data_IF_517848321296
#
_entry.id   IF_517848321296
#
_cell.length_a   1.000
_cell.length_b   1.000
_cell.length_c   1.000
_cell.angle_alpha   90.00
_cell.angle_beta   90.00
_cell.angle_gamma   90.00
#
_symmetry.space_group_name_H-M   'P 1'
#
loop_
_entity.id
_entity.type
_entity.pdbx_description
1 polymer ?
#
# COMPACT_ATOMS: atom_id res chain seq x y z
N UNK A 1 -92.10 71.79 14.47
CA UNK A 1 -93.47 70.70 14.91
C UNK A 1 -92.57 69.30 14.58
N UNK A 2 -92.84 68.20 15.11
CA UNK A 2 -92.98 66.79 14.89
C UNK A 2 -91.74 65.68 14.16
N UNK A 3 -90.99 65.18 14.99
CA UNK A 3 -90.88 63.64 15.07
C UNK A 3 -91.34 62.95 13.72
N UNK A 4 -91.28 62.09 13.25
CA UNK A 4 -91.47 61.05 13.09
C UNK A 4 -90.53 59.85 12.55
N UNK A 5 -90.11 58.87 12.89
CA UNK A 5 -89.48 57.84 12.65
C UNK A 5 -89.87 56.88 11.65
N UNK A 6 -89.20 56.12 10.80
CA UNK A 6 -89.42 54.74 10.34
C UNK A 6 -87.97 53.85 9.98
N UNK A 7 -87.85 53.35 10.37
CA UNK A 7 -86.46 51.85 9.64
C UNK A 7 -87.16 51.22 8.79
N UNK A 8 -86.45 50.82 7.75
CA UNK A 8 -86.61 49.81 7.35
C UNK A 8 -85.55 49.16 6.27
N UNK A 9 -84.94 47.80 6.45
CA UNK A 9 -83.32 47.11 5.70
C UNK A 9 -83.74 46.60 4.10
N UNK A 10 -82.50 46.80 3.78
CA UNK A 10 -82.69 46.35 2.72
C UNK A 10 -80.96 46.03 1.99
N UNK A 11 -80.53 44.86 2.30
CA UNK A 11 -79.23 43.59 2.03
C UNK A 11 -78.66 44.41 0.74
N UNK A 12 -77.43 43.80 0.76
CA UNK A 12 -76.33 42.85 0.06
C UNK A 12 -75.51 43.46 -1.19
N UNK A 13 -74.50 43.92 -1.69
CA UNK A 13 -73.41 43.08 -2.21
C UNK A 13 -72.50 43.49 -2.53
N UNK A 14 -71.49 43.39 -1.29
CA UNK A 14 -69.81 43.72 -1.62
C UNK A 14 -69.01 42.63 -2.01
N UNK A 15 -68.38 42.13 -2.83
CA UNK A 15 -67.65 41.42 -3.73
C UNK A 15 -66.18 41.65 -3.32
N UNK A 16 -66.44 41.60 -1.72
CA UNK A 16 -64.37 41.42 -1.33
C UNK A 16 -63.99 40.03 -2.07
N UNK A 17 -62.77 40.42 -2.53
CA UNK A 17 -61.90 39.70 -3.48
C UNK A 17 -61.08 39.33 -2.74
N UNK A 18 -61.44 37.93 -1.85
CA UNK A 18 -60.13 37.21 -1.42
C UNK A 18 -59.39 37.21 -1.65
N UNK A 19 -57.99 37.89 -2.02
CA UNK A 19 -56.67 37.40 -2.20
C UNK A 19 -56.33 36.90 -1.16
N UNK A 20 -55.98 35.61 -1.11
CA UNK A 20 -55.46 34.87 0.11
C UNK A 20 -53.83 35.68 0.22
N UNK A 21 -53.60 36.10 0.48
CA UNK A 21 -52.40 36.20 0.91
C UNK A 21 -51.00 35.43 1.83
N UNK A 22 -50.65 35.19 0.73
CA UNK A 22 -49.15 33.95 0.82
C UNK A 22 -48.58 35.06 1.69
N UNK A 23 -48.66 34.38 3.06
CA UNK A 23 -47.60 34.69 3.80
C UNK A 23 -46.04 33.95 3.16
N UNK A 24 -45.35 35.03 2.88
CA UNK A 24 -44.30 34.67 2.75
C UNK A 24 -43.29 34.18 3.68
N UNK A 25 -43.77 32.72 4.80
CA UNK A 25 -42.83 32.39 5.57
C UNK A 25 -42.00 32.63 5.37
N UNK A 26 -40.92 33.61 6.27
CA UNK A 26 -39.50 33.23 6.28
C UNK A 26 -39.44 31.99 6.47
N UNK A 27 -38.34 30.93 5.75
CA UNK A 27 -37.78 29.66 5.95
C UNK A 27 -37.03 29.86 6.99
N UNK A 28 -37.13 28.69 7.88
CA UNK A 28 -36.38 28.69 9.32
C UNK A 28 -35.27 28.54 9.28
N UNK A 29 -34.73 29.37 8.97
CA UNK A 29 -33.36 29.62 9.23
C UNK A 29 -32.26 28.87 10.45
N UNK A 30 -33.23 28.50 11.50
CA UNK A 30 -32.48 27.65 12.65
C UNK A 30 -31.90 26.14 11.90
N UNK A 31 -33.34 25.53 11.37
CA UNK A 31 -33.18 24.65 10.68
C UNK A 31 -31.93 24.63 9.26
N UNK A 32 -32.15 25.41 8.37
CA UNK A 32 -30.99 25.45 7.73
C UNK A 32 -29.61 25.58 8.34
N UNK A 33 -28.88 26.67 9.32
CA UNK A 33 -27.91 26.64 9.62
C UNK A 33 -27.55 25.02 10.88
N UNK A 34 -28.74 24.64 11.22
CA UNK A 34 -28.42 23.18 11.58
C UNK A 34 -27.78 22.05 10.41
N UNK A 35 -28.21 21.79 9.44
CA UNK A 35 -28.00 20.90 8.50
C UNK A 35 -26.97 21.46 8.20
N UNK A 36 -26.55 22.66 7.67
CA UNK A 36 -24.94 23.20 7.77
C UNK A 36 -23.76 23.20 8.74
N UNK A 37 -24.26 22.93 9.68
CA UNK A 37 -23.40 22.56 11.21
C UNK A 37 -23.38 21.38 11.04
N UNK A 38 -23.80 20.25 11.09
CA UNK A 38 -24.19 18.65 10.80
C UNK A 38 -23.59 18.54 9.07
N UNK A 39 -23.76 19.09 8.63
CA UNK A 39 -22.51 18.32 7.42
C UNK A 39 -21.07 18.85 7.74
N UNK A 40 -20.87 20.17 8.36
CA UNK A 40 -19.35 20.38 8.59
C UNK A 40 -18.95 19.45 9.27
N UNK A 41 -19.77 18.95 10.62
CA UNK A 41 -19.29 18.20 11.61
C UNK A 41 -19.26 16.50 11.54
N UNK A 42 -19.65 16.36 9.93
CA UNK A 42 -19.97 14.55 9.57
C UNK A 42 -18.48 14.89 8.69
N UNK A 43 -18.16 16.00 7.60
CA UNK A 43 -17.13 16.21 6.55
C UNK A 43 -15.76 16.19 7.85
N UNK A 44 -15.85 17.15 8.53
CA UNK A 44 -14.59 17.22 9.59
C UNK A 44 -14.17 16.02 9.83
N UNK A 45 -14.85 15.04 10.68
CA UNK A 45 -14.79 13.78 10.98
C UNK A 45 -14.38 12.65 10.23
N UNK A 46 -14.85 12.37 9.06
CA UNK A 46 -14.93 12.04 7.95
C UNK A 46 -13.22 12.61 6.89
N UNK A 47 -12.64 13.41 6.90
CA UNK A 47 -11.63 13.99 6.80
C UNK A 47 -10.35 13.44 7.51
N UNK A 48 -10.41 13.77 8.54
CA UNK A 48 -9.93 13.69 9.70
C UNK A 48 -9.61 12.00 9.93
N UNK A 49 -10.69 11.13 9.67
CA UNK A 49 -10.43 9.79 9.73
C UNK A 49 -9.45 9.22 8.32
N UNK A 50 -9.84 9.83 7.23
CA UNK A 50 -9.14 9.55 6.13
C UNK A 50 -7.79 10.02 6.14
N UNK A 51 -7.46 10.77 6.79
CA UNK A 51 -6.04 11.45 7.19
C UNK A 51 -5.32 10.67 8.19
N UNK A 52 -5.66 10.16 9.10
CA UNK A 52 -5.19 9.51 10.01
C UNK A 52 -5.17 7.86 9.63
N UNK A 53 -5.94 7.37 8.92
CA UNK A 53 -5.56 5.90 8.08
C UNK A 53 -4.45 6.01 7.21
N UNK A 54 -4.11 7.56 6.26
CA UNK A 54 -3.35 7.61 5.07
C UNK A 54 -2.52 7.23 5.80
N UNK A 55 -1.62 8.27 7.18
CA UNK A 55 -0.81 8.30 7.99
C UNK A 55 -0.28 6.85 8.37
N UNK A 56 -1.13 6.46 9.03
CA UNK A 56 -0.83 4.39 9.38
C UNK A 56 -0.74 3.91 8.10
N UNK A 57 -1.11 4.05 7.25
CA UNK A 57 -0.84 3.20 6.21
C UNK A 57 0.81 3.29 5.50
N UNK A 58 0.92 5.00 5.44
CA UNK A 58 2.35 5.11 4.99
C UNK A 58 3.17 4.56 6.18
N UNK A 59 2.80 4.90 7.67
CA UNK A 59 3.89 4.34 8.40
C UNK A 59 4.45 2.85 8.53
N UNK A 60 3.09 2.30 8.25
CA UNK A 60 3.35 1.00 7.88
C UNK A 60 3.74 0.56 6.87
N UNK A 61 3.96 0.66 5.71
CA UNK A 61 4.46 0.59 4.94
C UNK A 61 6.08 1.18 4.85
N UNK A 62 6.83 2.25 5.67
CA UNK A 62 7.89 2.08 5.60
C UNK A 62 8.60 1.38 6.55
N UNK A 63 7.54 0.95 7.84
CA UNK A 63 8.09 -0.18 8.77
C UNK A 63 8.47 -1.05 7.72
N UNK A 64 7.82 -1.83 7.00
CA UNK A 64 7.56 -3.06 6.10
C UNK A 64 8.61 -2.59 5.19
N UNK A 65 9.22 -1.84 4.56
CA UNK A 65 10.12 -1.36 3.33
C UNK A 65 11.28 -1.44 4.09
N UNK A 66 11.77 -0.87 5.45
CA UNK A 66 13.15 -0.93 6.12
C UNK A 66 13.47 -2.34 6.55
N UNK A 67 12.50 -3.00 6.99
CA UNK A 67 12.27 -4.25 7.77
C UNK A 67 12.99 -5.34 6.74
N UNK A 68 12.41 -5.61 5.79
CA UNK A 68 12.36 -6.28 4.50
C UNK A 68 13.89 -5.65 4.36
N UNK A 69 14.34 -4.55 3.77
CA UNK A 69 15.80 -4.35 3.48
C UNK A 69 16.85 -4.63 4.63
N UNK A 70 16.58 -4.37 5.89
CA UNK A 70 17.06 -4.73 6.75
C UNK A 70 17.58 -6.55 6.68
N UNK A 71 16.33 -7.10 6.96
CA UNK A 71 16.55 -8.39 6.65
C UNK A 71 17.51 -9.18 5.24
N UNK A 72 17.94 -8.39 3.84
CA UNK A 72 18.23 -8.34 2.81
C UNK A 72 19.49 -8.56 3.23
N UNK A 73 19.78 -7.13 3.82
CA UNK A 73 21.31 -7.14 3.91
C UNK A 73 21.72 -7.84 5.14
N UNK A 74 21.38 -7.94 6.06
CA UNK A 74 21.88 -9.11 6.86
C UNK A 74 21.97 -10.67 6.36
N UNK A 75 21.09 -11.14 5.40
CA UNK A 75 21.27 -12.09 4.29
C UNK A 75 22.44 -12.28 4.12
N UNK A 76 22.84 -11.03 2.84
CA UNK A 76 23.87 -10.79 1.91
C UNK A 76 25.04 -10.66 3.11
N UNK A 77 24.85 -9.61 4.18
CA UNK A 77 26.63 -9.66 4.66
C UNK A 77 26.68 -11.23 5.69
N UNK A 78 26.07 -12.19 5.81
CA UNK A 78 25.99 -13.40 6.41
C UNK A 78 27.01 -14.39 5.44
N UNK A 79 26.57 -14.45 4.23
CA UNK A 79 26.81 -15.09 2.91
C UNK A 79 28.17 -14.06 1.72
N UNK A 80 28.49 -13.53 2.48
CA UNK A 80 29.75 -12.73 2.12
C UNK A 80 30.81 -12.89 2.77
N UNK A 81 30.73 -13.00 4.31
CA UNK A 81 31.27 -13.42 5.69
C UNK A 81 32.25 -14.73 5.10
N UNK A 82 30.61 -15.39 4.79
CA UNK A 82 31.12 -17.02 4.53
C UNK A 82 32.13 -17.07 3.54
N UNK A 83 31.70 -16.94 2.35
CA UNK A 83 32.22 -16.41 1.19
C UNK A 83 33.76 -16.20 1.90
N UNK A 84 33.88 -15.24 1.92
CA UNK A 84 35.54 -14.70 2.63
C UNK A 84 36.17 -15.77 3.33
N UNK A 85 35.54 -16.49 4.54
CA UNK A 85 35.75 -17.67 5.47
C UNK A 85 36.29 -18.83 4.67
N UNK A 86 35.87 -19.23 3.64
CA UNK A 86 35.70 -20.49 2.67
C UNK A 86 37.08 -19.26 1.55
N UNK A 87 36.86 -18.94 1.13
CA UNK A 87 38.15 -18.72 0.18
C UNK A 87 39.74 -18.51 1.31
N UNK A 88 39.60 -17.84 2.21
CA UNK A 88 40.71 -18.10 2.84
C UNK A 88 41.31 -19.50 3.32
N UNK A 89 40.31 -20.27 3.93
CA UNK A 89 40.36 -21.72 4.05
C UNK A 89 40.79 -22.58 3.33
N UNK A 90 39.98 -22.60 1.92
CA UNK A 90 40.35 -23.21 0.53
C UNK A 90 41.92 -23.30 -0.02
N UNK A 91 41.90 -21.45 -0.14
CA UNK A 91 43.93 -21.37 0.03
C UNK A 91 44.96 -21.81 0.64
N UNK A 92 44.53 -21.80 1.99
CA UNK A 92 45.46 -22.48 3.25
C UNK A 92 45.56 -23.83 2.93
N UNK A 93 44.45 -24.43 2.70
CA UNK A 93 44.05 -26.12 2.01
C UNK A 93 45.32 -26.34 1.06
N UNK A 94 44.77 -25.58 -0.16
CA UNK A 94 45.53 -25.70 -1.68
C UNK A 94 47.51 -25.87 -1.07
N UNK A 95 47.52 -24.76 -0.40
CA UNK A 95 48.78 -24.59 -0.27
C UNK A 95 49.74 -25.93 0.28
N UNK A 96 48.77 -25.87 1.57
CA UNK A 96 49.43 -27.22 2.36
C UNK A 96 49.41 -28.96 1.32
N UNK A 97 48.15 -29.07 0.85
CA UNK A 97 48.32 -29.92 -0.23
C UNK A 97 49.52 -30.14 -1.68
N UNK A 98 49.89 -28.63 -1.75
CA UNK A 98 50.78 -28.67 -2.56
C UNK A 98 52.43 -28.48 -2.41
N UNK A 99 52.33 -28.34 -1.21
CA UNK A 99 53.54 -28.34 -0.05
C UNK A 99 54.08 -30.68 0.14
N UNK A 100 53.01 -30.71 0.17
CA UNK A 100 52.67 -32.56 0.91
C UNK A 100 52.59 -33.55 -0.27
N UNK A 101 52.14 -32.99 -1.48
CA UNK A 101 52.49 -33.78 -2.65
C UNK A 101 53.17 -33.39 -3.62
N UNK A 102 54.41 -32.27 -3.49
CA UNK A 102 55.09 -31.47 -4.26
C UNK A 102 55.92 -32.97 -4.86
N UNK A 103 56.33 -32.54 -6.28
CA UNK A 103 56.55 -34.01 -7.01
C UNK A 103 55.90 -34.58 -7.97
N UNK A 104 54.81 -35.00 -7.19
CA UNK A 104 54.33 -35.82 -7.58
C UNK A 104 53.03 -35.56 -9.00
N UNK A 105 53.73 -36.44 -9.70
CA UNK A 105 53.19 -36.03 -10.83
C UNK A 105 51.24 -36.39 -11.12
N UNK A 106 51.28 -37.67 -10.38
CA UNK A 106 49.60 -38.00 -10.51
C UNK A 106 48.74 -37.02 -9.95
N UNK A 107 49.13 -36.22 -8.94
CA UNK A 107 48.35 -35.42 -8.26
C UNK A 107 48.37 -34.01 -8.66
N UNK A 108 49.83 -33.24 -9.32
CA UNK A 108 49.39 -32.17 -9.83
C UNK A 108 48.36 -32.15 -10.78
N UNK A 109 47.67 -32.13 -11.60
CA UNK A 109 46.30 -32.43 -12.51
C UNK A 109 45.06 -31.89 -11.68
N UNK A 110 44.68 -32.40 -10.80
CA UNK A 110 43.74 -32.85 -9.21
C UNK A 110 44.45 -31.18 -8.52
N UNK A 111 45.53 -30.83 -8.11
CA UNK A 111 45.55 -29.62 -7.32
C UNK A 111 45.26 -28.75 -8.88
N UNK A 112 45.83 -28.33 -9.31
CA UNK A 112 45.12 -27.57 -10.88
C UNK A 112 43.50 -27.36 -10.69
N UNK A 113 43.41 -28.87 -10.64
CA UNK A 113 41.67 -28.47 -10.64
C UNK A 113 41.00 -28.11 -9.90
N UNK A 114 41.66 -28.05 -8.57
CA UNK A 114 41.28 -27.97 -7.12
C UNK A 114 41.67 -26.39 -7.11
N UNK A 115 42.45 -25.49 -7.57
CA UNK A 115 42.76 -24.21 -7.70
C UNK A 115 41.70 -23.76 -8.51
N UNK A 116 41.35 -24.48 -9.38
CA UNK A 116 40.21 -24.06 -10.42
C UNK A 116 38.70 -23.56 -9.51
N UNK A 117 38.74 -24.86 -8.83
CA UNK A 117 37.33 -25.27 -8.12
C UNK A 117 37.13 -24.04 -7.29
N UNK A 118 38.32 -23.22 -6.31
CA UNK A 118 37.99 -23.21 -5.15
C UNK A 118 38.47 -21.32 -5.20
N UNK A 119 38.46 -21.53 -6.90
CA UNK A 119 38.85 -19.85 -7.34
C UNK A 119 37.51 -19.22 -7.73
N UNK A 120 36.99 -18.29 -6.78
CA UNK A 120 35.74 -17.75 -7.18
C UNK A 120 35.27 -16.45 -8.24
N UNK A 121 36.79 -16.08 -9.25
CA UNK A 121 36.60 -15.44 -10.15
C UNK A 121 36.80 -16.21 -11.45
N UNK A 122 36.98 -18.47 -11.38
CA UNK A 122 36.89 -18.74 -12.33
C UNK A 122 35.59 -19.15 -13.00
N UNK A 123 35.05 -18.71 -14.13
CA UNK A 123 33.76 -18.65 -14.79
C UNK A 123 33.13 -20.36 -14.91
N UNK A 124 32.10 -20.61 -13.96
CA UNK A 124 31.35 -21.47 -14.12
C UNK A 124 31.61 -22.32 -13.12
N UNK A 125 32.69 -22.06 -11.94
CA UNK A 125 33.19 -22.74 -11.14
C UNK A 125 32.57 -23.28 -9.56
N UNK A 126 32.57 -23.91 -8.95
CA UNK A 126 31.72 -24.02 -7.89
C UNK A 126 31.77 -22.76 -7.22
N UNK A 127 33.01 -21.68 -6.92
CA UNK A 127 33.46 -20.81 -5.67
C UNK A 127 32.55 -19.73 -6.50
N UNK A 128 32.15 -19.75 -8.02
CA UNK A 128 32.17 -18.54 -8.66
C UNK A 128 30.29 -18.82 -8.89
N UNK A 129 29.83 -19.35 -8.99
CA UNK A 129 28.20 -19.95 -8.63
C UNK A 129 27.66 -19.60 -7.47
N UNK A 130 28.42 -19.63 -6.78
CA UNK A 130 28.19 -19.65 -4.89
C UNK A 130 28.15 -17.88 -4.56
N UNK A 131 29.59 -17.14 -5.05
CA UNK A 131 29.93 -15.39 -5.34
C UNK A 131 28.56 -14.95 -6.01
N UNK A 132 28.39 -15.64 -7.14
CA UNK A 132 27.58 -15.06 -8.31
C UNK A 132 26.32 -14.95 -7.89
N UNK A 133 25.42 -16.04 -7.22
CA UNK A 133 24.13 -16.24 -6.93
C UNK A 133 24.22 -14.99 -5.28
N UNK A 134 25.31 -14.99 -4.55
CA UNK A 134 25.10 -13.94 -3.41
C UNK A 134 25.41 -12.37 -4.18
N UNK A 135 25.63 -12.21 -5.59
CA UNK A 135 26.34 -10.73 -5.75
C UNK A 135 24.77 -9.81 -6.41
N UNK A 136 24.23 -9.11 -5.48
CA UNK A 136 23.53 -8.25 -5.52
C UNK A 136 23.35 -7.26 -6.94
N UNK A 137 24.60 -6.64 -7.05
CA UNK A 137 24.61 -6.31 -8.30
C UNK A 137 24.76 -7.22 -9.72
N UNK A 138 25.20 -8.24 -9.11
CA UNK A 138 24.95 -9.34 -10.27
C UNK A 138 23.65 -9.28 -11.00
N UNK A 139 23.00 -8.82 -12.45
CA UNK A 139 21.79 -9.41 -12.80
C UNK A 139 21.71 -10.67 -12.82
N UNK A 140 20.10 -10.86 -12.40
CA UNK A 140 19.36 -12.29 -12.27
C UNK A 140 20.30 -12.98 -11.00
N UNK A 141 21.49 -12.73 -10.90
CA UNK A 141 21.67 -13.36 -9.12
C UNK A 141 20.25 -13.30 -8.35
N UNK A 142 20.61 -14.31 -7.66
CA UNK A 142 19.67 -14.63 -6.42
C UNK A 142 19.10 -13.55 -5.47
N UNK A 143 20.26 -12.94 -4.76
CA UNK A 143 20.28 -11.67 -4.20
C UNK A 143 19.03 -10.26 -5.22
N UNK A 144 20.36 -10.31 -6.30
CA UNK A 144 19.39 -9.23 -7.10
C UNK A 144 18.07 -9.45 -7.34
N UNK A 145 17.51 -10.65 -6.98
CA UNK A 145 15.96 -10.79 -7.77
C UNK A 145 15.07 -10.30 -6.95
N UNK A 146 15.66 -10.86 -5.44
CA UNK A 146 15.03 -10.51 -4.11
C UNK A 146 15.16 -8.76 -3.98
N UNK A 147 15.92 -8.53 -4.42
CA UNK A 147 16.35 -7.29 -4.29
C UNK A 147 15.67 -6.40 -5.28
N UNK A 148 15.11 -6.44 -6.28
CA UNK A 148 14.57 -5.65 -7.06
C UNK A 148 13.27 -5.81 -7.07
N UNK A 149 12.62 -7.14 -6.46
CA UNK A 149 11.10 -6.56 -6.19
C UNK A 149 11.12 -6.32 -5.05
N UNK A 150 11.92 -5.66 -4.18
CA UNK A 150 11.96 -5.13 -2.66
C UNK A 150 12.43 -3.65 -3.11
N UNK A 151 12.88 -3.70 -4.36
CA UNK A 151 12.94 -1.79 -4.61
C UNK A 151 11.73 -1.13 -5.21
N UNK A 152 11.54 -0.29 -4.78
CA UNK A 152 10.17 0.68 -4.64
C UNK A 152 10.31 2.34 -6.21
N UNK A 153 11.33 2.02 -6.19
CA UNK A 153 11.37 2.63 -7.69
C UNK A 153 11.55 1.64 -8.62
N UNK A 154 12.32 0.42 -8.34
CA UNK A 154 11.81 -0.52 -9.87
C UNK A 154 10.40 -0.60 -10.14
N UNK A 155 10.64 0.17 -11.56
CA UNK A 155 9.24 -0.41 -11.84
C UNK A 155 8.20 -1.65 -12.27
N UNK A 156 7.28 -1.93 -11.92
CA UNK A 156 6.71 -3.05 -11.63
C UNK A 156 7.31 -4.38 -11.04
N UNK A 157 8.47 -3.77 -9.82
CA UNK A 157 8.09 -4.66 -8.28
C UNK A 157 7.06 -4.63 -7.55
N UNK A 158 7.31 -5.84 -7.19
CA UNK A 158 6.16 -5.83 -5.64
C UNK A 158 5.84 -4.50 -4.99
N UNK A 159 6.95 -3.82 -4.56
CA UNK A 159 7.18 -2.50 -3.47
C UNK A 159 6.84 -1.71 -3.99
N UNK A 160 7.23 -0.84 -5.55
CA UNK A 160 6.56 -0.24 -5.78
C UNK A 160 5.47 -0.36 -6.40
N UNK A 161 4.52 -1.09 -6.80
CA UNK A 161 2.97 -1.64 -6.74
C UNK A 161 2.44 -1.51 -5.73
N UNK A 162 2.92 -1.75 -4.37
CA UNK A 162 2.36 -1.41 -3.39
C UNK A 162 2.68 0.18 -2.88
N UNK A 163 3.48 0.71 -2.95
CA UNK A 163 4.13 2.27 -2.94
C UNK A 163 2.89 3.02 -4.26
N UNK A 164 2.74 2.87 -4.81
CA UNK A 164 1.75 2.95 -6.27
C UNK A 164 0.13 2.96 -5.36
N UNK A 165 -0.49 2.01 -5.04
CA UNK A 165 -1.51 1.81 -4.34
C UNK A 165 -1.99 2.50 -3.34
N UNK A 166 -0.91 3.06 -2.60
CA UNK A 166 -1.05 3.58 -1.38
C UNK A 166 -0.53 5.34 -1.08
N UNK A 167 -0.40 5.45 -2.74
CA UNK A 167 0.28 7.35 -2.69
C UNK A 167 -0.98 7.96 -3.26
N UNK A 168 -1.41 9.20 -2.65
CA UNK A 168 -2.73 9.47 -3.38
C UNK A 168 -2.41 11.00 -4.56
N UNK A 169 -0.87 10.82 -4.82
CA UNK A 169 -1.02 11.60 -5.98
C UNK A 169 -0.79 11.05 -6.87
N UNK A 170 -1.01 9.24 -6.75
CA UNK A 170 -0.89 8.38 -8.06
C UNK A 170 -2.06 8.28 -8.57
N UNK A 171 -2.46 8.77 -9.87
CA UNK A 171 -3.49 8.73 -10.52
C UNK A 171 -4.37 7.40 -10.40
N UNK A 172 -5.71 7.54 -10.22
CA UNK A 172 -6.15 5.71 -9.75
C UNK A 172 -5.91 4.54 -8.78
N UNK A 173 -4.93 5.37 -8.08
CA UNK A 173 -4.84 4.14 -7.27
C UNK A 173 -5.93 4.29 -6.40
N UNK A 174 -5.41 3.03 -5.25
CA UNK A 174 -6.60 2.95 -3.96
C UNK A 174 -6.67 4.15 -3.40
N UNK A 175 -5.68 4.63 -3.08
CA UNK A 175 -5.35 5.98 -1.65
C UNK A 175 -6.19 7.32 -2.81
N UNK A 176 -5.67 7.31 -3.89
CA UNK A 176 -6.17 8.45 -4.88
C UNK A 176 -7.71 8.79 -4.91
N UNK A 177 -8.08 7.29 -5.50
CA UNK A 177 -9.86 6.97 -5.20
C UNK A 177 -10.43 7.48 -4.08
N UNK A 178 -9.99 7.03 -2.69
CA UNK A 178 -10.30 7.28 -1.14
C UNK A 178 -9.91 8.64 -1.12
N UNK A 179 -9.00 9.03 -1.34
CA UNK A 179 -9.19 10.82 -1.11
C UNK A 179 -10.21 11.65 -2.00
N UNK A 180 -10.35 11.35 -3.50
CA UNK A 180 -11.53 11.42 -4.29
C UNK A 180 -12.73 11.58 -3.64
N UNK A 181 -13.11 10.34 -2.95
CA UNK A 181 -14.29 10.15 -2.35
C UNK A 181 -15.16 10.64 -1.21
N UNK A 182 -13.82 11.21 -0.54
CA UNK A 182 -13.91 12.17 0.96
C UNK A 182 -13.61 13.68 0.85
N UNK A 183 -13.37 13.92 -0.84
CA UNK A 183 -13.13 15.37 -0.88
C UNK A 183 -14.10 16.07 -1.01
N UNK A 184 -14.24 17.20 -0.17
CA UNK A 184 -15.27 17.91 -0.56
C UNK A 184 -15.40 19.00 -2.47
N UNK A 185 -14.22 19.31 -2.43
CA UNK A 185 -13.55 19.76 -3.60
C UNK A 185 -13.79 19.17 -5.19
N UNK A 186 -13.72 17.78 -4.97
CA UNK A 186 -13.95 16.85 -6.31
C UNK A 186 -15.29 17.02 -6.53
N UNK A 187 -15.37 17.27 -7.63
CA UNK A 187 -16.60 17.34 -8.52
C UNK A 187 -17.17 15.93 -8.59
N UNK A 188 -18.34 15.81 -8.16
CA UNK A 188 -18.87 14.93 -8.46
C UNK A 188 -18.82 13.41 -7.29
N UNK A 189 -17.44 13.54 -6.46
CA UNK A 189 -17.44 12.99 -5.27
C UNK A 189 -19.16 12.94 -4.36
N UNK A 190 -18.73 12.35 -3.52
CA UNK A 190 -20.16 11.94 -2.58
C UNK A 190 -20.15 12.67 -1.55
N UNK A 191 -19.12 13.46 -1.00
CA UNK A 191 -18.63 14.59 -0.44
C UNK A 191 -19.34 15.66 -0.79
N UNK A 192 -18.15 16.13 -2.15
CA UNK A 192 -19.28 17.26 -2.89
C UNK A 192 -20.41 17.30 -3.11
N UNK A 193 -20.95 16.46 -3.30
CA UNK A 193 -22.85 16.22 -3.34
C UNK A 193 -23.17 16.62 -2.39
N UNK A 194 -23.19 16.07 -1.34
CA UNK A 194 -23.46 15.93 0.27
C UNK A 194 -23.26 17.64 0.72
N UNK A 195 -21.98 18.54 0.71
CA UNK A 195 -21.54 20.01 0.65
C UNK A 195 -23.17 20.70 0.21
N UNK A 196 -23.33 20.34 -1.25
CA UNK A 196 -24.38 21.01 -1.92
C UNK A 196 -25.33 20.88 -1.81
N UNK A 197 -26.10 19.48 -1.41
CA UNK A 197 -27.10 19.26 -0.65
C UNK A 197 -27.36 19.97 0.15
N UNK A 198 -26.60 20.27 1.30
CA UNK A 198 -26.37 20.80 2.82
C UNK A 198 -26.54 22.18 2.71
N UNK A 199 -26.36 23.14 1.36
CA UNK A 199 -25.96 24.54 1.52
C UNK A 199 -27.07 25.01 0.67
N UNK A 200 -27.35 25.85 1.63
CA UNK A 200 -28.33 27.22 1.42
C UNK A 200 -27.73 28.48 0.82
N UNK A 201 -27.23 28.40 -0.30
CA UNK A 201 -26.34 29.23 -1.15
C UNK A 201 -26.52 28.33 -2.89
N UNK A 202 -26.22 27.19 -2.79
CA UNK A 202 -26.07 26.23 -3.82
C UNK A 202 -27.53 26.32 -4.59
N UNK A 203 -27.42 26.45 -5.78
CA UNK A 203 -28.30 26.50 -6.44
C UNK A 203 -29.17 25.01 -6.36
N UNK A 204 -30.57 24.62 -6.54
CA UNK A 204 -31.31 23.88 -6.48
C UNK A 204 -30.98 23.03 -5.74
N UNK A 205 -30.34 23.15 -4.11
CA UNK A 205 -30.60 22.34 -3.42
C UNK A 205 -31.68 22.19 -2.57
N UNK A 206 -31.60 21.23 -2.00
CA UNK A 206 -33.14 21.15 -0.72
C UNK A 206 -32.81 22.23 -0.07
N UNK A 207 -32.13 22.70 0.35
CA UNK A 207 -31.49 24.05 1.50
C UNK A 207 -31.97 25.52 0.69
N UNK A 208 -31.60 25.31 -0.68
CA UNK A 208 -31.83 26.44 -1.12
C UNK A 208 -33.38 26.61 -1.28
N UNK A 209 -33.72 25.58 -2.30
CA UNK A 209 -35.14 25.84 -2.51
C UNK A 209 -36.50 25.73 -1.62
N UNK A 210 -35.94 25.94 -0.54
CA UNK A 210 -36.57 25.71 0.74
C UNK A 210 -36.19 27.04 1.24
N UNK A 211 -35.00 27.74 1.26
CA UNK A 211 -35.14 29.47 1.63
C UNK A 211 -35.92 30.20 0.30
N UNK A 212 -35.78 29.95 -0.52
CA UNK A 212 -36.52 30.29 -1.70
C UNK A 212 -37.95 30.44 -1.76
N UNK A 213 -38.40 29.49 -0.84
CA UNK A 213 -40.21 29.13 -0.61
C UNK A 213 -40.79 28.38 -2.17
N UNK A 214 -39.50 27.36 -2.40
CA UNK A 214 -39.87 27.05 -3.46
C UNK A 214 -40.55 25.56 -3.21
N UNK A 215 -40.31 25.18 -2.14
CA UNK A 215 -40.90 23.74 -1.31
C UNK A 215 -41.04 24.31 -0.08
N UNK A 216 -42.44 23.47 0.41
CA UNK A 216 -42.31 23.15 1.61
C UNK A 216 -41.01 22.51 2.81
N UNK A 217 -41.08 23.19 4.23
CA UNK A 217 -40.23 22.43 4.69
C UNK A 217 -39.89 20.80 4.96
N UNK A 218 -40.89 20.46 4.90
CA UNK A 218 -41.70 18.73 5.02
C UNK A 218 -40.34 18.06 3.72
N UNK A 219 -41.15 18.50 2.31
CA UNK A 219 -40.22 18.38 1.36
C UNK A 219 -38.68 18.45 1.46
N UNK A 220 -38.08 19.67 2.19
CA UNK A 220 -37.19 20.12 1.81
C UNK A 220 -36.36 19.20 2.59
N UNK A 221 -37.08 18.96 4.09
CA UNK A 221 -36.22 17.30 4.60
C UNK A 221 -36.73 16.12 4.75
N UNK A 222 -37.52 15.93 3.41
CA UNK A 222 -37.34 14.53 2.70
C UNK A 222 -36.23 14.40 1.59
N UNK A 223 -36.26 15.72 0.82
CA UNK A 223 -35.41 15.17 -0.24
C UNK A 223 -33.74 15.35 0.86
N UNK A 224 -33.88 16.38 1.63
CA UNK A 224 -32.08 16.43 2.20
C UNK A 224 -31.90 14.75 3.07
N UNK A 225 -33.12 14.22 3.83
CA UNK A 225 -32.32 13.21 4.18
C UNK A 225 -32.09 11.51 3.55
N UNK A 226 -32.65 11.58 2.13
CA UNK A 226 -32.64 10.89 0.93
C UNK A 226 -31.16 11.37 0.71
N UNK A 227 -30.88 12.44 -0.01
CA UNK A 227 -29.28 12.56 -0.19
C UNK A 227 -28.27 12.09 1.27
N UNK A 228 -28.47 12.50 2.11
CA UNK A 228 -27.82 12.54 2.92
C UNK A 228 -27.27 11.15 3.26
N UNK A 229 -28.84 10.24 3.66
CA UNK A 229 -28.41 8.85 3.23
C UNK A 229 -27.49 8.05 2.31
N UNK A 230 -27.97 8.35 0.74
CA UNK A 230 -27.42 7.80 -0.20
C UNK A 230 -26.00 8.18 -0.18
N UNK A 231 -25.40 9.75 -0.05
CA UNK A 231 -24.15 9.85 0.03
C UNK A 231 -23.08 9.56 1.07
N UNK A 232 -23.63 9.52 2.45
CA UNK A 232 -23.05 8.58 3.67
C UNK A 232 -22.54 7.28 3.40
N UNK A 233 -23.91 6.83 3.20
CA UNK A 233 -23.49 5.19 2.47
C UNK A 233 -22.65 5.27 1.35
N UNK A 234 -22.83 6.05 0.30
CA UNK A 234 -21.80 5.90 -1.32
C UNK A 234 -19.93 6.33 -0.32
N UNK A 235 -19.97 7.30 0.35
CA UNK A 235 -18.67 7.53 1.68
C UNK A 235 -18.19 6.20 2.24
N UNK A 236 -18.98 5.57 3.04
CA UNK A 236 -18.85 4.57 3.95
C UNK A 236 -18.72 3.34 2.63
N UNK A 237 -19.19 2.71 1.87
CA UNK A 237 -19.16 1.80 0.82
C UNK A 237 -17.11 2.62 0.35
N UNK A 238 -17.37 3.53 -0.50
CA UNK A 238 -16.36 3.67 -0.92
C UNK A 238 -14.66 3.51 -0.07
N UNK A 239 -15.38 4.20 1.16
CA UNK A 239 -13.58 4.05 1.97
C UNK A 239 -13.77 2.21 2.32
N UNK A 240 -14.42 1.67 2.84
CA UNK A 240 -14.25 0.45 2.97
C UNK A 240 -13.96 -0.23 1.82
N UNK A 241 -14.00 -0.01 0.88
CA UNK A 241 -13.62 -0.80 -0.46
C UNK A 241 -11.87 -0.61 -0.77
N UNK A 242 -11.75 1.02 -0.56
CA UNK A 242 -10.44 1.17 -0.57
C UNK A 242 -9.07 0.76 0.47
N UNK A 243 -10.13 0.82 1.65
CA UNK A 243 -9.19 0.25 2.60
C UNK A 243 -9.06 -1.25 2.67
N UNK A 244 -9.50 -2.00 2.10
CA UNK A 244 -9.86 -3.56 1.99
C UNK A 244 -8.65 -3.99 0.30
N UNK A 245 -8.68 -2.89 -0.06
CA UNK A 245 -7.59 -3.33 -1.46
C UNK A 245 -6.43 -2.96 -0.77
N UNK A 246 -6.19 -1.61 -0.17
CA UNK A 246 -4.84 -1.36 -0.03
C UNK A 246 -4.65 -2.50 1.02
N UNK A 247 -5.37 -3.06 2.01
CA UNK A 247 -4.92 -4.19 3.15
C UNK A 247 -4.60 -5.48 2.52
N UNK A 248 -5.74 -5.87 1.22
CA UNK A 248 -4.85 -6.64 -0.08
C UNK A 248 -3.90 -6.93 -0.02
N UNK A 249 -3.30 -5.54 -0.93
CA UNK A 249 -1.76 -5.53 -1.59
C UNK A 249 -0.89 -5.23 -0.61
N UNK A 250 -1.15 -4.80 0.61
CA UNK A 250 -0.48 -4.79 2.09
C UNK A 250 -0.13 -6.33 2.08
N UNK A 251 -0.91 -6.73 2.33
CA UNK A 251 -1.07 -8.55 2.28
C UNK A 251 -0.34 -9.52 1.58
N UNK A 252 -0.55 -8.84 0.60
CA UNK A 252 -0.08 -9.89 -1.22
C UNK A 252 1.33 -9.93 -1.11
N UNK A 253 1.74 -8.31 -1.12
CA UNK A 253 3.60 -7.69 -1.56
C UNK A 253 3.68 -8.44 0.15
N UNK A 254 3.40 -8.35 1.33
CA UNK A 254 4.45 -9.10 2.04
C UNK A 254 4.37 -10.45 2.26
N UNK A 255 3.58 -11.04 1.74
CA UNK A 255 3.43 -12.63 1.68
C UNK A 255 4.39 -13.23 0.64
N UNK A 256 4.45 -12.44 -0.46
CA UNK A 256 5.29 -12.66 -1.51
C UNK A 256 7.19 -12.44 -1.66
N UNK A 257 7.25 -11.29 -1.08
CA UNK A 257 8.56 -11.13 -0.10
C UNK A 257 8.93 -11.97 0.48
N UNK A 258 8.05 -12.18 1.41
CA UNK A 258 8.37 -13.35 2.62
C UNK A 258 8.95 -15.01 1.50
N UNK A 259 8.42 -15.54 1.04
CA UNK A 259 8.12 -16.34 0.27
C UNK A 259 9.64 -16.52 -0.77
N UNK A 260 9.44 -15.46 -1.67
CA UNK A 260 10.68 -15.10 -2.41
C UNK A 260 12.10 -14.85 -1.64
N UNK A 261 11.92 -14.40 0.06
CA UNK A 261 13.06 -14.41 0.47
C UNK A 261 13.21 -15.94 1.27
N UNK A 262 12.75 -16.56 1.82
CA UNK A 262 12.87 -18.26 2.03
C UNK A 262 12.90 -19.06 1.19
N UNK A 263 12.90 -18.48 -0.65
CA UNK A 263 13.03 -19.42 -1.63
C UNK A 263 14.92 -18.61 -1.74
N UNK A 264 14.88 -17.52 -1.67
CA UNK A 264 16.53 -17.00 -1.80
C UNK A 264 17.47 -17.58 -0.84
N UNK A 265 16.92 -17.97 0.75
CA UNK A 265 17.82 -18.60 1.40
C UNK A 265 17.93 -20.01 1.28
N UNK A 266 17.03 -20.74 0.62
CA UNK A 266 17.24 -22.21 -0.05
C UNK A 266 18.21 -22.35 -0.69
N UNK A 267 17.93 -21.52 -2.33
CA UNK A 267 19.16 -21.39 -3.52
C UNK A 267 20.48 -21.09 -2.81
N UNK A 268 20.55 -19.96 -1.73
CA UNK A 268 22.12 -19.65 -1.65
C UNK A 268 22.54 -21.13 -0.91
N UNK A 269 22.11 -21.42 0.24
CA UNK A 269 22.24 -22.68 0.93
C UNK A 269 22.83 -23.90 -0.29
N UNK A 270 22.15 -24.24 -0.83
CA UNK A 270 22.27 -25.34 -1.87
C UNK A 270 23.46 -25.13 -2.64
N UNK A 271 23.86 -23.51 -3.25
CA UNK A 271 24.53 -23.15 -4.04
C UNK A 271 26.21 -23.53 -3.33
N UNK A 272 25.65 -23.00 -1.97
CA UNK A 272 27.01 -23.20 -0.85
C UNK A 272 27.26 -24.78 -0.70
N UNK A 273 26.44 -25.22 -0.69
CA UNK A 273 26.53 -27.43 -0.37
C UNK A 273 27.33 -27.73 -1.75
N UNK A 274 26.81 -27.07 -2.92
CA UNK A 274 27.04 -27.43 -4.37
C UNK A 274 29.08 -27.22 -4.25
N UNK A 275 28.81 -26.37 -3.90
CA UNK A 275 30.34 -25.99 -4.19
C UNK A 275 31.43 -26.53 -3.04
N UNK A 276 30.75 -26.39 -1.78
CA UNK A 276 32.12 -27.39 -0.94
C UNK A 276 32.07 -28.55 -1.17
N UNK A 277 30.86 -29.48 -1.71
CA UNK A 277 30.71 -30.61 -1.97
C UNK A 277 32.09 -30.83 -3.03
N UNK A 278 31.56 -29.96 -4.18
CA UNK A 278 32.26 -30.23 -5.08
C UNK A 278 33.54 -30.86 -5.00
N UNK A 279 34.21 -29.56 -4.48
CA UNK A 279 35.46 -29.00 -4.04
C UNK A 279 36.28 -30.64 -2.50
N UNK A 280 35.46 -30.72 -1.82
CA UNK A 280 35.71 -31.84 -0.71
C UNK A 280 35.54 -33.05 -1.53
N UNK A 281 34.61 -33.34 -2.47
CA UNK A 281 34.72 -35.10 -2.87
C UNK A 281 36.35 -34.57 -4.02
N UNK A 282 36.49 -33.42 -4.83
CA UNK A 282 37.82 -33.50 -5.02
C UNK A 282 39.33 -33.53 -4.44
N UNK A 283 38.69 -32.95 -3.15
CA UNK A 283 40.21 -33.32 -1.75
C UNK A 283 39.67 -34.11 -1.59
N UNK A 284 39.08 -35.72 -1.45
CA UNK A 284 38.90 -36.73 -0.84
C UNK A 284 39.51 -37.48 -2.30
N UNK A 285 39.42 -37.00 -3.17
CA UNK A 285 40.94 -37.92 -4.33
C UNK A 285 41.75 -37.66 -4.42
N UNK A 286 42.48 -36.47 -3.51
CA UNK A 286 43.84 -36.18 -3.45
C UNK A 286 44.81 -36.45 -2.29
N UNK A 287 43.80 -36.36 -1.08
CA UNK A 287 44.17 -36.64 0.47
C UNK A 287 43.61 -37.65 1.20
N UNK A 288 42.68 -38.36 0.62
CA UNK A 288 42.13 -39.52 1.05
C UNK A 288 41.08 -38.64 2.29
N UNK A 289 40.94 -37.78 2.60
CA UNK A 289 39.42 -36.99 3.19
C UNK A 289 39.39 -35.61 2.93
N UNK A 290 37.89 -35.16 2.99
CA UNK A 290 37.01 -34.35 2.68
C UNK A 290 37.02 -32.92 3.68
N UNK A 291 36.18 -31.88 2.93
CA UNK A 291 36.31 -30.86 4.36
C UNK A 291 34.55 -31.07 4.81
N UNK A 292 34.79 -30.20 6.25
CA UNK A 292 34.00 -30.56 6.87
C UNK A 292 33.04 -29.13 6.98
N UNK A 293 31.91 -29.23 7.13
CA UNK A 293 30.78 -27.91 7.53
C UNK A 293 29.81 -28.47 8.13
N UNK A 294 29.01 -26.94 7.66
CA UNK A 294 27.51 -26.98 8.46
C UNK A 294 26.96 -26.48 7.91
N UNK A 295 25.57 -26.07 7.84
CA UNK A 295 24.13 -25.28 6.89
C UNK A 295 24.64 -24.20 8.18
N UNK A 296 24.39 -22.95 6.71
CA UNK A 296 24.84 -21.56 7.19
C UNK A 296 23.50 -20.71 7.46
N UNK A 297 22.38 -21.12 6.39
CA UNK A 297 21.72 -20.45 6.18
C UNK A 297 20.09 -21.07 7.00
N UNK A 298 19.67 -22.28 6.67
CA UNK A 298 18.57 -23.36 7.24
C UNK A 298 19.08 -24.39 8.54
N UNK A 299 18.48 -23.97 9.19
CA UNK A 299 18.45 -25.01 10.43
C UNK A 299 18.34 -25.89 10.62
N UNK A 300 18.85 -27.27 10.65
CA UNK A 300 18.52 -28.55 10.54
C UNK A 300 17.52 -28.73 11.43
N UNK A 301 16.44 -29.24 10.60
CA UNK A 301 15.23 -29.62 11.76
C UNK A 301 15.49 -30.62 12.84
#
# INVERSE_FOLDING_TARGET
MRKSLLTLCSLLLAVSVLVPLTTVHAADQKWINQVWSEYKSYNKKTVNAYNNYQKQVDKKYKAFYNASHASLDQLEKKVLEDQKQWDEKLRADLEQLKLKYEGNRDVKDKLTQYERLINPSYLNGPMWKYAKAADRGYLNSTLWRLSKEMNEDYLNSWMWTYKKTITPSYLNSSAWKFSKTVSESYLNSPMWKLRNGSSSSYLNSPMWKYKQGKISKATAKSQYSKLLKEQTTAISKGNAARKSEITKMASGTQKKIDELYKETVVILEARREEALKSISDLRIEIAGEGLQWEALLVEKP
#
